data_IF_111821218890
#
_entry.id   IF_111821218890
#
_cell.length_a   1.000
_cell.length_b   1.000
_cell.length_c   1.000
_cell.angle_alpha   90.00
_cell.angle_beta   90.00
_cell.angle_gamma   90.00
#
_symmetry.space_group_name_H-M   'P 1'
#
loop_
_entity.id
_entity.type
_entity.pdbx_description
1 polymer ?
#
# COMPACT_ATOMS: atom_id res chain seq x y z
N UNK A 1 -11.50 -5.84 -3.06
CA UNK A 1 -11.42 -7.63 -2.41
C UNK A 1 -12.64 -7.31 -1.11
N UNK A 2 -13.33 -8.11 -0.97
CA UNK A 2 -14.64 -8.38 -0.17
C UNK A 2 -13.78 -9.03 1.37
N UNK A 3 -14.04 -8.47 2.41
CA UNK A 3 -13.59 -8.37 3.52
C UNK A 3 -14.70 -9.38 4.06
N UNK A 4 -15.67 -8.76 3.97
CA UNK A 4 -17.05 -10.43 4.02
C UNK A 4 -17.91 -10.14 2.93
N UNK A 5 -19.58 -10.24 3.36
CA UNK A 5 -20.67 -10.04 2.56
C UNK A 5 -20.93 -8.77 1.96
N UNK A 6 -20.39 -8.49 3.11
CA UNK A 6 -21.53 -7.01 3.12
C UNK A 6 -20.17 -5.95 3.33
N UNK A 7 -19.53 -6.11 3.56
CA UNK A 7 -17.57 -5.31 4.09
C UNK A 7 -16.63 -5.35 2.60
N UNK A 8 -16.70 -4.25 1.71
CA UNK A 8 -16.01 -4.17 0.99
C UNK A 8 -14.76 -3.29 0.84
N UNK A 9 -13.24 -4.30 1.24
CA UNK A 9 -12.52 -3.08 1.07
C UNK A 9 -12.13 -2.73 -0.34
N UNK A 10 -11.85 -1.49 -0.26
CA UNK A 10 -11.58 -0.53 -1.42
C UNK A 10 -9.96 -0.83 -2.15
N UNK A 11 -10.14 -1.23 -3.20
CA UNK A 11 -8.30 -1.04 -3.80
C UNK A 11 -8.11 0.00 -3.31
N UNK A 12 -8.54 1.38 -3.54
CA UNK A 12 -8.07 2.49 -3.23
C UNK A 12 -7.33 2.70 -2.25
N UNK A 13 -7.69 2.12 -0.76
CA UNK A 13 -7.50 1.91 0.27
C UNK A 13 -6.11 1.20 0.71
N UNK A 14 -6.00 0.17 0.01
CA UNK A 14 -4.81 -1.22 -0.11
C UNK A 14 -3.56 -0.82 -0.97
N UNK A 15 -3.97 0.28 -1.98
CA UNK A 15 -3.14 1.04 -2.30
C UNK A 15 -2.37 2.46 -1.70
N UNK A 16 -3.50 3.22 -0.78
CA UNK A 16 -2.88 4.09 0.14
C UNK A 16 -2.09 3.22 1.00
N UNK A 17 -2.42 2.25 1.53
CA UNK A 17 -1.46 1.84 2.60
C UNK A 17 -0.04 1.11 2.39
N UNK A 18 0.22 0.55 1.06
CA UNK A 18 1.01 0.39 0.48
C UNK A 18 2.01 1.86 -0.01
N UNK A 19 1.38 2.53 -0.10
CA UNK A 19 2.12 4.24 -0.33
C UNK A 19 2.67 4.65 0.97
N UNK A 20 1.81 4.63 2.21
CA UNK A 20 2.49 5.19 3.15
C UNK A 20 3.41 4.73 3.59
N UNK A 21 3.44 3.02 3.79
CA UNK A 21 4.39 2.27 4.17
C UNK A 21 5.80 2.43 3.49
N UNK A 22 5.43 2.78 1.94
CA UNK A 22 6.78 2.90 0.68
C UNK A 22 7.26 4.46 1.26
N UNK A 23 6.53 5.41 1.18
CA UNK A 23 6.85 6.69 0.85
C UNK A 23 7.77 7.39 2.37
N UNK A 24 6.94 6.59 3.64
CA UNK A 24 7.92 6.57 4.91
C UNK A 24 9.17 5.68 5.03
N UNK A 25 9.27 4.75 4.00
CA UNK A 25 10.61 3.73 3.91
C UNK A 25 11.55 4.83 3.58
N UNK A 26 11.02 4.98 2.05
CA UNK A 26 11.97 5.26 1.21
C UNK A 26 12.25 6.89 0.85
N UNK A 27 11.09 7.86 1.39
CA UNK A 27 11.29 9.05 1.21
C UNK A 27 11.43 9.84 2.42
N UNK A 28 11.31 9.25 3.63
CA UNK A 28 10.93 10.16 4.66
C UNK A 28 10.14 10.34 5.08
N UNK A 29 8.67 10.69 4.04
CA UNK A 29 7.60 11.12 4.03
C UNK A 29 6.47 10.89 5.06
N UNK A 30 5.46 11.75 6.11
CA UNK A 30 5.25 11.15 7.17
C UNK A 30 3.73 11.04 6.71
N UNK A 31 2.84 9.97 7.13
CA UNK A 31 1.68 9.46 6.48
C UNK A 31 0.81 10.57 6.50
N UNK A 32 0.44 11.27 7.20
CA UNK A 32 -0.08 13.03 6.82
C UNK A 32 0.44 12.99 5.63
N UNK A 33 2.02 13.69 5.38
CA UNK A 33 2.10 13.99 3.82
C UNK A 33 1.74 13.12 2.53
N UNK A 34 1.78 12.13 3.38
CA UNK A 34 1.47 10.86 1.58
C UNK A 34 -0.50 11.09 1.61
N UNK A 35 -0.82 11.38 2.59
CA UNK A 35 -2.61 11.11 2.50
C UNK A 35 -3.06 12.92 2.02
N UNK A 36 -2.16 13.70 2.76
CA UNK A 36 -2.52 15.21 1.55
C UNK A 36 -2.65 14.62 0.11
N UNK A 37 -1.62 13.99 -0.38
CA UNK A 37 -1.04 14.02 -1.91
C UNK A 37 -1.90 13.25 -2.50
N UNK A 38 -2.61 12.04 -1.84
CA UNK A 38 -3.64 11.01 -2.55
C UNK A 38 -4.54 11.70 -3.52
N UNK A 39 -5.32 12.52 -3.28
CA UNK A 39 -6.39 12.83 -4.21
C UNK A 39 -5.55 13.44 -5.82
N UNK A 40 -4.58 14.29 -5.31
CA UNK A 40 -3.85 14.49 -6.65
C UNK A 40 -3.29 13.53 -7.47
N UNK A 41 -2.68 12.19 -6.77
CA UNK A 41 -2.29 11.27 -7.44
C UNK A 41 -3.43 10.33 -8.17
N UNK A 42 -4.91 10.11 -7.32
CA UNK A 42 -5.93 9.31 -7.87
C UNK A 42 -6.47 10.73 -9.24
N UNK A 43 -6.51 11.62 -8.79
CA UNK A 43 -7.13 12.55 -9.85
C UNK A 43 -6.17 11.98 -11.15
N UNK A 44 -4.83 12.52 -11.15
CA UNK A 44 -4.02 12.15 -11.97
C UNK A 44 -4.12 10.58 -12.71
N UNK A 45 -4.33 9.30 -11.97
CA UNK A 45 -4.76 8.59 -12.28
C UNK A 45 -5.91 8.12 -13.64
N UNK A 46 -7.26 9.27 -13.00
CA UNK A 46 -8.45 9.17 -13.74
C UNK A 46 -8.72 9.81 -14.84
N UNK A 47 -7.50 10.94 -14.93
CA UNK A 47 -7.57 11.74 -16.32
C UNK A 47 -6.56 11.47 -17.15
N UNK A 48 -5.17 11.11 -16.83
CA UNK A 48 -4.14 10.76 -17.66
C UNK A 48 -3.38 9.01 -17.71
N UNK A 49 -4.26 8.12 -16.95
CA UNK A 49 -3.92 6.31 -16.61
C UNK A 49 -5.47 5.82 -17.04
N UNK A 50 -6.49 5.47 -16.43
CA UNK A 50 -7.29 4.96 -16.25
C UNK A 50 -8.35 5.03 -18.09
N UNK A 51 -8.11 6.20 -18.47
CA UNK A 51 -8.55 6.09 -19.59
C UNK A 51 -7.83 5.64 -20.99
N UNK A 52 -6.58 5.34 -20.80
CA UNK A 52 -5.56 4.49 -21.88
C UNK A 52 -5.39 2.91 -21.52
N UNK A 53 -5.84 2.50 -20.25
CA UNK A 53 -5.73 1.38 -19.56
C UNK A 53 -6.34 0.01 -20.70
N UNK A 54 -6.73 0.26 -22.08
CA UNK A 54 -7.16 -0.60 -23.15
C UNK A 54 -6.44 -0.72 -24.09
N UNK A 55 -5.50 0.40 -23.91
CA UNK A 55 -4.38 0.18 -25.14
C UNK A 55 -3.39 -0.72 -24.92
N UNK A 56 -3.05 -1.07 -23.36
CA UNK A 56 -1.67 -1.93 -23.02
C UNK A 56 -2.39 -3.45 -24.13
N UNK A 57 -1.61 -4.30 -24.35
CA UNK A 57 -1.54 -5.73 -24.73
C UNK A 57 -1.84 -6.69 -23.43
N UNK A 58 -1.31 -6.09 -21.89
CA UNK A 58 -0.96 -6.74 -20.48
C UNK A 58 -1.65 -5.96 -19.45
N UNK A 59 -2.31 -6.31 -19.03
CA UNK A 59 -2.89 -6.15 -17.37
C UNK A 59 -2.45 -7.34 -16.70
N UNK A 60 -2.00 -6.21 -15.39
CA UNK A 60 -1.70 -6.87 -14.29
C UNK A 60 -2.07 -6.82 -12.69
N UNK A 61 -2.82 -7.38 -11.97
CA UNK A 61 -2.98 -6.69 -10.62
C UNK A 61 -2.18 -7.51 -9.67
N UNK A 62 -1.42 -6.76 -8.93
CA UNK A 62 -0.22 -6.85 -7.57
C UNK A 62 -0.96 -7.74 -6.37
N UNK A 63 -2.90 -7.35 -6.32
CA UNK A 63 -2.86 -7.39 -5.03
C UNK A 63 -2.91 -8.52 -4.92
N UNK A 64 -2.80 -8.56 -3.73
CA UNK A 64 -2.72 -10.05 -2.31
C UNK A 64 -3.42 -10.48 -1.28
N UNK A 65 -4.21 -11.33 -0.97
CA UNK A 65 -5.30 -10.90 -0.08
C UNK A 65 -5.05 -10.37 1.34
N UNK A 66 -3.58 -11.23 1.60
CA UNK A 66 -2.94 -11.05 3.26
C UNK A 66 -2.50 -9.92 3.37
N UNK A 67 -2.31 -8.55 2.30
CA UNK A 67 -1.51 -7.83 1.97
C UNK A 67 -1.63 -6.36 3.25
N UNK A 68 -3.09 -6.29 4.11
CA UNK A 68 -3.10 -5.43 5.00
C UNK A 68 -2.98 -6.12 6.55
N UNK A 69 -2.71 -7.60 6.54
CA UNK A 69 -2.32 -8.17 7.66
C UNK A 69 -1.25 -8.44 7.75
N UNK A 70 -0.43 -7.98 6.71
CA UNK A 70 1.27 -8.25 6.54
C UNK A 70 1.85 -6.70 6.35
N UNK A 71 1.22 -5.50 6.11
CA UNK A 71 1.46 -4.02 6.18
C UNK A 71 1.18 -3.37 7.46
N UNK A 72 0.40 -4.35 8.49
CA UNK A 72 -0.61 -3.58 9.46
C UNK A 72 0.39 -3.09 10.70
N UNK A 73 1.16 -4.01 11.24
CA UNK A 73 2.16 -3.28 11.89
C UNK A 73 2.78 -2.29 11.73
N UNK A 74 3.64 -1.92 9.95
CA UNK A 74 4.05 -1.31 10.13
C UNK A 74 3.66 0.17 9.35
N UNK A 75 2.66 -0.07 9.30
CA UNK A 75 1.53 1.03 8.76
C UNK A 75 0.90 1.66 9.82
N UNK A 76 0.33 1.20 11.06
CA UNK A 76 -0.73 1.46 12.38
C UNK A 76 0.28 2.88 13.01
N UNK A 77 1.79 2.39 13.43
CA UNK A 77 2.52 3.52 13.69
C UNK A 77 2.90 4.79 13.20
N UNK A 78 2.94 4.64 11.97
CA UNK A 78 2.76 6.15 10.81
C UNK A 78 1.55 6.90 10.71
N UNK A 79 0.15 5.69 10.81
CA UNK A 79 -0.80 6.66 11.10
C UNK A 79 -1.19 7.74 12.28
N UNK A 80 -0.81 6.56 13.74
CA UNK A 80 -0.95 7.22 14.87
C UNK A 80 -0.10 8.54 15.16
N UNK A 81 1.24 8.56 14.15
CA UNK A 81 1.51 9.71 14.30
C UNK A 81 0.73 10.99 13.51
N UNK A 82 -0.09 11.16 12.67
CA UNK A 82 -0.78 12.21 12.74
C UNK A 82 -1.36 12.66 13.15
N UNK A 83 -1.53 14.29 13.74
CA UNK A 83 -1.53 15.13 14.67
C UNK A 83 -3.31 15.09 14.82
N UNK A 84 -3.50 15.14 16.03
CA UNK A 84 -5.30 15.63 16.26
C UNK A 84 -5.27 17.50 15.54
N UNK A 85 -6.74 17.48 15.18
CA UNK A 85 -6.33 19.12 14.37
C UNK A 85 -5.94 19.21 12.69
N UNK A 86 -5.24 18.35 12.26
CA UNK A 86 -4.97 18.17 11.11
C UNK A 86 -5.80 17.68 9.86
N UNK A 87 -6.22 17.85 8.82
CA UNK A 87 -6.95 17.74 7.87
C UNK A 87 -6.88 16.15 7.79
N UNK A 88 -5.85 15.34 7.50
CA UNK A 88 -5.63 14.01 7.41
C UNK A 88 -6.06 13.11 8.18
N UNK A 89 -5.98 13.84 9.21
CA UNK A 89 -6.38 13.26 11.07
C UNK A 89 -7.42 12.34 10.54
N UNK A 90 -8.55 12.63 10.21
CA UNK A 90 -9.90 11.66 9.87
C UNK A 90 -9.73 10.70 9.12
N UNK A 91 -8.75 10.61 7.80
CA UNK A 91 -8.67 9.75 6.96
C UNK A 91 -7.80 8.49 7.55
N UNK A 92 -6.99 9.16 8.34
CA UNK A 92 -6.32 8.28 9.27
C UNK A 92 -6.54 7.44 9.93
N UNK A 93 -7.40 8.12 10.96
CA UNK A 93 -8.61 7.54 11.84
C UNK A 93 -9.38 6.64 10.96
N UNK A 94 -9.93 7.01 9.77
CA UNK A 94 -10.56 5.64 9.30
C UNK A 94 -9.92 4.46 8.54
N UNK A 95 -8.29 4.55 8.09
CA UNK A 95 -7.71 3.68 7.63
C UNK A 95 -7.28 2.93 8.86
N UNK A 96 -7.08 3.58 10.51
CA UNK A 96 -6.74 2.80 11.59
C UNK A 96 -8.33 1.80 11.62
N UNK A 97 -9.28 2.27 12.05
CA UNK A 97 -10.61 1.51 12.28
C UNK A 97 -10.85 0.07 11.48
N UNK A 98 -10.41 0.42 10.10
CA UNK A 98 -10.07 -0.71 8.91
C UNK A 98 -8.82 -1.79 9.34
N UNK A 99 -7.88 -1.12 9.94
CA UNK A 99 -7.07 -2.27 10.09
C UNK A 99 -7.30 -3.09 11.47
N UNK A 100 -8.34 -2.69 12.14
CA UNK A 100 -8.82 -3.16 13.19
C UNK A 100 -9.29 -4.66 12.88
N UNK A 101 -9.75 -4.87 11.78
CA UNK A 101 -10.57 -5.98 10.97
C UNK A 101 -9.72 -6.97 10.63
N UNK A 102 -8.01 -6.65 10.90
CA UNK A 102 -7.34 -7.34 10.48
C UNK A 102 -6.54 -8.03 11.44
N UNK A 103 -5.88 -9.40 11.75
CA UNK A 103 -4.89 -9.61 12.13
C UNK A 103 -3.46 -9.40 11.82
N UNK A 104 -2.45 -8.92 12.57
CA UNK A 104 -1.34 -8.80 12.23
C UNK A 104 -0.45 -10.39 11.42
N UNK A 105 0.16 -10.39 10.43
CA UNK A 105 0.58 -11.74 9.92
C UNK A 105 1.70 -11.96 10.03
N UNK A 106 2.85 -12.94 10.73
CA UNK A 106 3.81 -13.48 10.73
C UNK A 106 4.69 -12.92 9.40
N UNK A 107 5.39 -12.22 9.58
CA UNK A 107 6.47 -12.14 7.91
C UNK A 107 7.09 -13.08 7.10
N UNK A 108 7.71 -14.28 8.47
CA UNK A 108 8.30 -14.98 7.77
C UNK A 108 7.59 -16.35 6.86
N UNK A 109 6.42 -16.30 7.01
CA UNK A 109 5.60 -17.18 6.56
C UNK A 109 5.46 -16.65 4.88
N UNK A 110 5.71 -15.44 4.65
CA UNK A 110 5.69 -14.84 3.13
C UNK A 110 6.88 -15.18 2.21
N UNK A 111 6.40 -15.77 1.22
CA UNK A 111 7.88 -16.46 0.35
C UNK A 111 8.86 -15.37 0.17
N UNK A 112 10.10 -15.42 -0.08
CA UNK A 112 10.89 -14.53 -0.49
C UNK A 112 10.92 -14.20 -1.79
N UNK A 113 10.09 -14.90 -2.66
CA UNK A 113 9.98 -13.87 -3.87
C UNK A 113 8.73 -13.53 -4.37
N UNK A 114 7.77 -13.45 -3.31
CA UNK A 114 6.60 -12.50 -3.34
C UNK A 114 7.08 -10.73 -3.46
N UNK A 115 6.04 -10.31 -4.22
CA UNK A 115 5.87 -8.91 -4.56
C UNK A 115 6.09 -8.02 -2.77
N UNK A 116 5.39 -8.81 -2.31
CA UNK A 116 4.90 -8.16 -0.71
C UNK A 116 6.44 -7.65 0.13
N UNK A 117 7.69 -8.26 0.05
CA UNK A 117 8.53 -8.08 0.17
C UNK A 117 9.54 -6.83 -0.51
N UNK A 118 8.74 -5.88 -1.51
CA UNK A 118 9.22 -4.67 -1.73
C UNK A 118 8.56 -4.00 -0.67
N UNK A 119 7.44 -3.97 0.06
CA UNK A 119 7.62 -3.64 1.98
C UNK A 119 7.88 -4.09 3.03
N UNK A 120 7.83 -5.29 3.20
CA UNK A 120 8.36 -5.87 4.18
C UNK A 120 10.17 -6.22 4.34
N UNK A 121 10.74 -6.05 3.06
CA UNK A 121 11.97 -6.39 2.84
C UNK A 121 12.36 -7.92 2.77
N UNK A 122 13.51 -8.37 2.95
CA UNK A 122 13.96 -9.35 2.83
C UNK A 122 13.38 -10.47 1.32
N UNK A 123 13.46 -9.78 -0.02
CA UNK A 123 13.57 -10.19 -1.49
C UNK A 123 14.77 -10.68 -1.65
N UNK A 124 14.89 -12.06 -1.90
CA UNK A 124 15.76 -12.82 -3.13
C UNK A 124 15.75 -12.09 -4.18
N UNK A 125 15.21 -11.28 -4.70
CA UNK A 125 15.45 -10.11 -5.85
C UNK A 125 15.86 -8.86 -5.51
N UNK A 126 16.29 -8.44 -4.33
CA UNK A 126 17.29 -7.06 -3.90
C UNK A 126 18.25 -6.73 -4.95
N UNK A 127 19.11 -8.02 -5.00
CA UNK A 127 20.50 -8.03 -5.65
C UNK A 127 20.20 -8.30 -7.18
N UNK A 128 19.15 -8.69 -7.61
CA UNK A 128 19.13 -9.29 -8.94
C UNK A 128 19.56 -8.11 -9.84
N UNK A 129 20.24 -8.86 -10.68
CA UNK A 129 20.87 -7.78 -11.51
C UNK A 129 20.66 -8.30 -13.41
N UNK A 130 19.66 -8.04 -13.98
CA UNK A 130 19.06 -8.08 -15.22
C UNK A 130 20.31 -7.99 -16.36
N UNK A 131 20.81 -9.26 -16.53
CA UNK A 131 21.81 -10.11 -17.49
C UNK A 131 23.35 -9.24 -17.10
N UNK A 132 23.96 -9.65 -16.71
CA UNK A 132 25.59 -9.15 -17.24
C UNK A 132 26.17 -9.30 -18.57
N UNK A 133 26.04 -7.94 -19.10
CA UNK A 133 26.80 -8.16 -20.55
C UNK A 133 27.72 -8.75 -20.25
N UNK A 134 28.23 -9.65 -21.00
CA UNK A 134 29.75 -10.66 -20.94
C UNK A 134 30.63 -9.76 -22.11
#
# INVERSE_FOLDING_TARGET
>A
MNLDRYNRISTTDTRLIRRIVRDARERGYSAQQTIQRWDSVTHGEKDYIFPYQENGDKLFNSALVYELSALKVMVEPLLRQVPFGAAEYVESKRLLAMLEWFLPLDTDLIPDNSLMREFIGGSILSDFKLWEQK
#
